data_IF_408956966523
#
_entry.id   IF_408956966523
#
_cell.length_a   1.000
_cell.length_b   1.000
_cell.length_c   1.000
_cell.angle_alpha   90.00
_cell.angle_beta   90.00
_cell.angle_gamma   90.00
#
_symmetry.space_group_name_H-M   'P 1'
#
loop_
_entity.id
_entity.type
_entity.pdbx_description
1 polymer ?
#
# COMPACT_ATOMS: atom_id res chain seq x y z
N UNK A 1 19.42 -40.28 -15.87
CA UNK A 1 18.06 -40.17 -15.37
C UNK A 1 17.27 -40.86 -14.55
N UNK A 2 17.41 -41.59 -13.34
CA UNK A 2 16.59 -42.65 -13.07
C UNK A 2 15.40 -42.08 -12.52
N UNK A 3 14.72 -43.09 -11.77
CA UNK A 3 12.76 -42.68 -11.67
C UNK A 3 13.71 -42.45 -10.33
N UNK A 4 14.96 -42.86 -9.31
CA UNK A 4 15.21 -42.59 -7.94
C UNK A 4 15.53 -40.99 -8.16
N UNK A 5 15.95 -40.42 -8.98
CA UNK A 5 15.77 -38.29 -9.28
C UNK A 5 14.86 -37.36 -9.62
N UNK A 6 13.92 -38.45 -9.90
CA UNK A 6 12.15 -37.53 -9.95
C UNK A 6 11.46 -37.94 -8.31
N UNK A 7 11.62 -38.78 -7.96
CA UNK A 7 11.41 -39.17 -6.40
C UNK A 7 11.47 -37.87 -5.63
N UNK A 8 12.63 -37.76 -5.73
CA UNK A 8 13.62 -37.09 -4.79
C UNK A 8 13.08 -35.62 -4.98
N UNK A 9 13.11 -35.19 -6.18
CA UNK A 9 12.64 -33.72 -6.81
C UNK A 9 11.26 -33.98 -6.46
N UNK A 10 10.03 -34.94 -6.52
CA UNK A 10 8.58 -34.39 -6.16
C UNK A 10 8.86 -34.62 -4.50
N UNK A 11 9.12 -35.12 -3.73
CA UNK A 11 9.56 -35.06 -2.27
C UNK A 11 10.30 -33.69 -1.66
N UNK A 12 11.07 -32.91 -2.36
CA UNK A 12 11.20 -31.16 -2.53
C UNK A 12 10.61 -30.40 -2.47
N UNK A 13 9.64 -30.95 -3.33
CA UNK A 13 8.75 -29.63 -4.33
C UNK A 13 7.44 -29.96 -3.17
N UNK A 14 7.28 -31.38 -2.63
CA UNK A 14 6.21 -31.24 -1.88
C UNK A 14 6.68 -30.91 -0.48
N UNK A 15 7.74 -30.65 0.30
CA UNK A 15 8.11 -29.84 1.80
C UNK A 15 8.45 -28.43 0.79
N UNK A 16 9.07 -28.20 -0.10
CA UNK A 16 8.40 -26.67 -0.52
C UNK A 16 7.25 -25.95 -0.57
N UNK A 17 6.17 -26.64 -0.78
CA UNK A 17 4.89 -26.32 -0.64
C UNK A 17 4.02 -26.60 0.61
N UNK A 18 4.45 -27.26 1.11
CA UNK A 18 4.00 -27.51 2.68
C UNK A 18 4.72 -26.00 3.77
N UNK A 19 5.83 -25.95 3.48
CA UNK A 19 6.62 -25.03 4.34
C UNK A 19 6.25 -23.23 3.47
N UNK A 20 5.96 -23.15 2.21
CA UNK A 20 5.01 -22.31 1.74
C UNK A 20 3.54 -22.15 2.60
N UNK A 21 2.88 -23.07 2.90
CA UNK A 21 1.58 -23.25 3.57
C UNK A 21 2.08 -22.99 4.94
N UNK A 22 2.23 -22.95 5.51
CA UNK A 22 2.73 -23.05 6.89
C UNK A 22 3.29 -21.25 6.92
N UNK A 23 4.26 -20.89 6.13
CA UNK A 23 4.61 -19.36 6.42
C UNK A 23 3.47 -18.61 5.82
N UNK A 24 2.51 -19.13 4.97
CA UNK A 24 1.44 -18.19 4.45
C UNK A 24 0.33 -18.30 5.58
N UNK A 25 -0.07 -19.30 6.47
CA UNK A 25 -0.67 -19.28 7.70
C UNK A 25 -0.17 -18.55 8.83
N UNK A 26 1.47 -18.81 9.63
CA UNK A 26 1.75 -17.89 10.10
C UNK A 26 1.78 -16.23 9.81
N UNK A 27 1.76 -15.56 8.48
CA UNK A 27 1.80 -14.63 7.71
C UNK A 27 0.80 -13.81 8.31
N UNK A 28 -0.75 -14.95 7.41
CA UNK A 28 -2.11 -14.68 7.94
C UNK A 28 -2.40 -14.07 9.37
N UNK A 29 -1.81 -15.10 10.37
CA UNK A 29 -2.32 -14.44 11.97
C UNK A 29 -1.62 -13.64 11.98
N UNK A 30 -0.07 -12.86 11.59
CA UNK A 30 0.08 -11.65 11.92
C UNK A 30 -0.45 -10.55 11.65
N UNK A 31 -0.78 -10.91 10.44
CA UNK A 31 -1.36 -9.60 9.34
C UNK A 31 -2.82 -9.72 10.08
N UNK A 32 -3.50 -10.52 10.87
CA UNK A 32 -4.63 -10.18 11.51
C UNK A 32 -5.17 -8.97 12.26
N UNK A 33 -3.73 -8.26 12.82
CA UNK A 33 -3.97 -7.30 14.12
C UNK A 33 -3.53 -6.34 12.88
N UNK A 34 -3.42 -6.43 11.70
CA UNK A 34 -2.89 -5.67 11.51
C UNK A 34 -3.94 -4.46 10.31
N UNK A 35 -4.05 -3.14 11.12
CA UNK A 35 -5.08 -2.22 10.29
C UNK A 35 -4.33 -1.52 8.87
N UNK A 36 -5.32 -1.93 7.89
CA UNK A 36 -4.97 -1.67 6.40
C UNK A 36 -6.25 -0.56 6.75
N UNK A 37 -5.36 0.94 6.12
CA UNK A 37 -6.30 1.75 5.69
C UNK A 37 -6.63 2.49 4.87
N UNK A 38 -8.03 2.37 3.88
CA UNK A 38 -7.65 2.56 2.48
C UNK A 38 -7.47 3.71 1.72
N UNK A 39 -6.69 4.90 2.76
CA UNK A 39 -5.53 5.86 2.01
C UNK A 39 -4.48 5.77 2.17
N UNK A 40 -4.32 3.98 1.68
CA UNK A 40 -3.00 3.73 1.68
C UNK A 40 -2.18 3.34 2.48
N UNK A 41 -2.29 3.47 3.84
CA UNK A 41 -1.34 3.13 4.75
C UNK A 41 -1.69 1.77 5.90
N UNK A 42 -0.69 1.66 6.47
CA UNK A 42 -1.28 0.52 7.27
C UNK A 42 -0.46 0.53 9.23
N UNK A 43 -1.13 0.27 9.99
CA UNK A 43 -0.81 0.27 11.62
C UNK A 43 -0.46 -1.00 11.53
N UNK A 44 0.15 -1.33 12.26
CA UNK A 44 0.71 -2.98 12.69
C UNK A 44 1.36 -2.84 14.04
N UNK A 45 1.15 -4.01 14.51
CA UNK A 45 1.58 -3.92 15.94
C UNK A 45 2.80 -4.32 16.60
N UNK A 46 4.03 -4.27 17.09
CA UNK A 46 5.10 -4.48 17.45
C UNK A 46 5.52 -5.67 18.41
N UNK A 47 6.32 -6.53 18.00
CA UNK A 47 7.20 -6.72 17.00
C UNK A 47 6.25 -7.50 15.60
N UNK A 48 6.60 -7.43 14.43
CA UNK A 48 6.35 -7.58 13.15
C UNK A 48 7.35 -8.89 12.46
N UNK A 49 7.03 -10.19 12.53
CA UNK A 49 7.58 -11.07 11.68
C UNK A 49 8.09 -10.32 10.23
N UNK A 50 9.24 -10.71 10.21
CA UNK A 50 10.04 -10.15 8.57
C UNK A 50 9.10 -10.83 6.80
N UNK A 51 8.78 -11.94 7.60
CA UNK A 51 7.13 -12.03 6.10
C UNK A 51 6.05 -10.96 6.17
N UNK A 52 5.38 -11.06 7.27
CA UNK A 52 4.10 -9.65 7.46
C UNK A 52 4.98 -8.67 7.10
N UNK A 53 5.87 -8.18 7.51
CA UNK A 53 6.59 -7.10 7.32
C UNK A 53 6.47 -6.81 5.37
N UNK A 54 7.44 -7.55 5.02
CA UNK A 54 7.65 -7.66 3.63
C UNK A 54 6.73 -7.85 2.65
N UNK A 55 5.77 -8.29 2.98
CA UNK A 55 3.93 -8.40 2.42
C UNK A 55 3.51 -7.07 2.65
N UNK A 56 3.62 -6.00 3.79
CA UNK A 56 3.02 -4.55 3.86
C UNK A 56 3.86 -3.57 3.11
N UNK A 57 5.22 -4.11 2.63
CA UNK A 57 6.02 -3.11 2.55
C UNK A 57 5.76 -2.97 1.12
N UNK A 58 5.45 -4.25 0.49
CA UNK A 58 5.68 -4.56 -1.10
C UNK A 58 4.04 -3.78 -1.43
N UNK A 59 2.52 -3.95 -1.09
CA UNK A 59 1.68 -3.76 -1.03
C UNK A 59 1.14 -2.03 -0.32
N UNK A 60 2.37 -1.68 0.61
CA UNK A 60 2.19 0.30 0.81
C UNK A 60 3.18 0.48 -0.76
N UNK A 61 4.48 -0.08 -1.23
CA UNK A 61 5.41 0.58 -1.99
C UNK A 61 4.65 0.50 -3.41
N UNK A 62 3.43 0.19 -4.10
CA UNK A 62 3.14 0.08 -5.18
C UNK A 62 3.65 -0.82 -6.31
N UNK A 63 4.86 -1.49 -5.84
CA UNK A 63 6.04 -2.01 -6.80
C UNK A 63 4.93 -3.25 -7.02
N UNK A 64 5.93 -4.08 -8.57
CA UNK A 64 5.31 -4.98 -9.32
C UNK A 64 5.95 -6.41 -8.68
N UNK A 65 7.00 -6.55 -7.87
CA UNK A 65 7.67 -7.08 -7.51
C UNK A 65 7.69 -7.34 -5.79
N UNK A 66 7.69 -8.26 -5.02
CA UNK A 66 8.13 -8.37 -3.51
C UNK A 66 8.96 -7.74 -3.42
N UNK A 67 9.66 -7.61 -2.00
CA UNK A 67 11.04 -6.86 -1.80
C UNK A 67 11.40 -7.96 -1.46
N UNK A 68 12.85 -8.17 -1.32
CA UNK A 68 13.07 -9.22 -0.44
C UNK A 68 13.30 -9.25 1.44
N UNK A 69 13.09 -10.31 1.75
CA UNK A 69 12.77 -10.54 3.31
C UNK A 69 13.24 -9.44 4.38
N UNK A 70 12.48 -8.40 4.15
CA UNK A 70 13.07 -7.22 5.65
C UNK A 70 12.82 -7.54 7.01
N UNK A 71 13.80 -7.47 7.90
CA UNK A 71 13.89 -7.57 9.35
C UNK A 71 13.29 -6.02 10.01
N UNK A 72 13.06 -5.89 10.84
CA UNK A 72 12.82 -4.71 11.50
C UNK A 72 13.78 -5.15 13.09
N UNK A 73 15.09 -4.04 12.93
CA UNK A 73 14.98 -4.47 14.68
C UNK A 73 13.96 -3.60 15.42
N UNK A 74 14.16 -4.37 16.91
CA UNK A 74 13.26 -3.31 17.54
C UNK A 74 13.27 -1.84 18.00
N UNK A 75 13.11 -0.82 18.52
CA UNK A 75 13.18 0.44 19.08
C UNK A 75 13.77 1.06 17.62
N UNK A 76 12.93 1.36 16.92
CA UNK A 76 13.74 1.75 15.84
C UNK A 76 13.25 3.30 15.37
N UNK A 77 13.89 4.03 15.07
CA UNK A 77 13.42 5.68 14.73
C UNK A 77 13.01 5.25 13.06
N UNK A 78 12.03 6.45 12.62
CA UNK A 78 11.41 6.67 11.49
C UNK A 78 12.65 6.27 10.46
N UNK A 79 12.13 5.50 9.65
CA UNK A 79 13.05 5.03 8.20
C UNK A 79 12.34 4.69 6.97
N UNK A 80 13.37 4.68 5.96
CA UNK A 80 12.46 4.04 4.67
C UNK A 80 12.94 3.04 4.12
N UNK A 81 11.90 2.24 3.35
CA UNK A 81 12.46 0.86 2.76
C UNK A 81 11.93 0.53 1.82
N UNK A 82 12.32 0.64 0.48
CA UNK A 82 11.72 0.64 -0.79
C UNK A 82 10.67 1.56 -0.96
N UNK A 83 10.77 3.09 -0.07
CA UNK A 83 9.51 3.91 -0.10
C UNK A 83 8.51 3.87 0.52
N UNK A 84 8.98 2.97 1.48
CA UNK A 84 7.69 2.86 2.77
C UNK A 84 8.57 3.38 3.71
N UNK A 85 7.81 4.94 3.96
CA UNK A 85 8.40 5.35 5.78
C UNK A 85 7.99 4.47 6.81
N UNK A 86 8.27 4.32 7.80
CA UNK A 86 8.19 3.12 8.76
C UNK A 86 8.71 4.15 9.96
N UNK A 87 7.70 4.28 10.93
CA UNK A 87 7.59 5.27 11.84
C UNK A 87 6.81 4.84 13.24
N UNK A 88 6.76 5.04 14.21
CA UNK A 88 5.68 4.98 15.09
C UNK A 88 4.61 5.35 14.78
N UNK A 89 3.34 4.84 15.29
CA UNK A 89 2.15 5.16 14.69
C UNK A 89 1.59 6.17 15.52
N UNK A 90 1.94 6.88 16.72
CA UNK A 90 1.70 7.86 17.02
C UNK A 90 0.17 7.91 17.51
N UNK A 91 -0.72 9.56 17.24
CA UNK A 91 -2.07 9.85 17.28
C UNK A 91 -3.04 8.39 16.51
N UNK A 92 -2.44 7.73 16.18
CA UNK A 92 -2.82 6.63 14.55
C UNK A 92 -2.95 5.18 16.14
N UNK A 93 -2.50 5.13 17.19
CA UNK A 93 -2.68 3.86 18.56
C UNK A 93 -1.09 3.83 18.92
N UNK A 94 -1.08 2.42 19.43
CA UNK A 94 0.23 1.69 19.41
C UNK A 94 0.58 1.10 18.42
N UNK A 95 1.53 0.71 17.92
CA UNK A 95 2.60 -0.13 17.05
C UNK A 95 2.94 0.91 15.96
N UNK A 96 3.83 0.24 14.86
CA UNK A 96 4.43 1.36 13.83
C UNK A 96 3.09 1.20 12.38
N UNK A 97 3.56 2.42 12.31
CA UNK A 97 2.76 3.46 11.07
C UNK A 97 3.81 2.57 9.95
N UNK A 98 3.44 2.61 8.34
CA UNK A 98 3.72 1.98 8.02
C UNK A 98 3.16 2.80 6.80
N UNK A 99 3.59 3.83 5.61
CA UNK A 99 3.22 5.05 4.76
C UNK A 99 3.86 5.07 3.54
N UNK A 100 3.57 5.38 2.43
CA UNK A 100 4.05 5.51 1.24
C UNK A 100 5.21 6.69 1.81
N UNK A 101 6.49 7.01 1.20
CA UNK A 101 7.59 7.97 1.68
C UNK A 101 6.94 8.87 0.47
N UNK A 102 6.81 10.23 0.56
CA UNK A 102 6.52 11.30 -0.01
C UNK A 102 7.17 11.30 -1.40
N UNK A 103 8.62 11.00 -1.25
CA UNK A 103 9.56 11.40 -2.32
C UNK A 103 9.22 10.37 -3.25
N UNK A 104 8.99 8.89 -2.81
CA UNK A 104 8.32 7.71 -3.96
C UNK A 104 7.14 7.88 -4.65
N UNK A 105 6.59 8.89 -4.37
CA UNK A 105 4.89 8.59 -4.87
C UNK A 105 5.39 8.93 -6.66
N UNK A 106 4.71 7.76 -7.32
CA UNK A 106 4.50 8.28 -8.70
C UNK A 106 4.21 9.61 -9.01
N UNK A 107 4.58 9.88 -10.06
CA UNK A 107 4.10 11.40 -11.02
C UNK A 107 2.81 11.05 -11.29
N UNK A 108 1.83 12.08 -11.63
CA UNK A 108 0.58 12.53 -12.05
C UNK A 108 0.44 11.43 -13.10
N UNK A 109 -1.00 11.17 -13.64
CA UNK A 109 -1.19 10.22 -14.37
C UNK A 109 -2.77 10.66 -15.18
N UNK A 110 -3.14 10.77 -16.37
CA UNK A 110 -4.24 10.97 -16.48
C UNK A 110 -5.13 9.92 -15.87
N UNK A 111 -6.21 10.49 -15.32
CA UNK A 111 -7.07 9.78 -14.91
C UNK A 111 -8.10 9.17 -15.60
N UNK A 112 -8.15 8.26 -16.37
CA UNK A 112 -8.88 7.65 -17.38
C UNK A 112 -9.64 6.61 -16.45
N UNK A 113 -10.89 5.85 -16.62
CA UNK A 113 -11.43 4.78 -15.96
C UNK A 113 -10.65 3.67 -16.14
N UNK A 114 -10.32 3.16 -14.76
CA UNK A 114 -9.69 1.85 -14.70
C UNK A 114 -8.05 2.47 -14.33
N UNK A 115 -7.38 3.14 -14.74
CA UNK A 115 -6.13 3.59 -14.28
C UNK A 115 -5.20 3.45 -12.94
N UNK A 116 -4.38 2.66 -12.88
CA UNK A 116 -3.83 2.75 -11.55
C UNK A 116 -2.41 3.64 -11.12
N UNK A 117 -2.24 4.48 -10.07
CA UNK A 117 -1.82 5.61 -9.79
C UNK A 117 -0.93 4.91 -9.01
N UNK A 118 0.76 5.44 -9.00
CA UNK A 118 1.33 5.07 -7.95
C UNK A 118 1.44 3.47 -7.15
N UNK A 119 0.74 2.67 -8.62
CA UNK A 119 0.52 0.74 -8.10
C UNK A 119 -1.16 0.42 -7.11
N UNK A 120 -1.10 1.64 -6.89
CA UNK A 120 -1.74 1.51 -5.42
C UNK A 120 -3.28 2.33 -5.64
N UNK A 121 -3.82 2.83 -6.09
CA UNK A 121 -4.46 3.41 -6.30
C UNK A 121 -5.30 3.41 -7.56
N UNK A 122 -6.64 2.24 -7.64
CA UNK A 122 -7.44 2.61 -8.96
C UNK A 122 -8.71 4.24 -8.74
N UNK A 123 -8.49 4.57 -10.11
CA UNK A 123 -9.82 5.48 -10.27
C UNK A 123 -10.59 5.26 -11.05
N UNK A 124 -11.78 5.58 -10.87
CA UNK A 124 -13.11 5.35 -11.44
C UNK A 124 -14.28 6.46 -11.63
N UNK A 125 -14.38 7.07 -12.93
CA UNK A 125 -15.99 8.23 -13.03
C UNK A 125 -14.95 9.46 -13.18
N UNK A 126 -14.08 9.57 -13.40
CA UNK A 126 -12.97 10.93 -13.37
C UNK A 126 -13.40 11.45 -14.60
N UNK A 127 -14.01 12.96 -14.18
CA UNK A 127 -14.06 13.82 -15.79
C UNK A 127 -12.74 13.72 -17.10
N UNK A 128 -13.44 13.60 -18.05
CA UNK A 128 -12.12 13.92 -19.06
C UNK A 128 -11.12 15.26 -18.53
N UNK A 129 -9.96 14.58 -19.37
CA UNK A 129 -8.97 15.09 -19.36
C UNK A 129 -8.68 15.95 -17.71
N UNK A 130 -8.90 14.88 -16.01
CA UNK A 130 -8.36 14.92 -14.97
C UNK A 130 -7.10 14.34 -14.84
N UNK A 131 -6.31 14.37 -14.46
CA UNK A 131 -5.25 14.16 -13.93
C UNK A 131 -5.20 13.55 -12.11
N UNK A 132 -4.27 12.34 -12.07
CA UNK A 132 -4.48 12.02 -10.54
C UNK A 132 -3.31 11.41 -10.25
N UNK A 133 -3.08 12.42 -9.08
CA UNK A 133 -1.47 12.60 -8.40
C UNK A 133 -1.39 12.37 -6.96
N UNK A 134 -0.36 12.88 -6.60
CA UNK A 134 -0.19 13.32 -5.15
C UNK A 134 -1.24 14.49 -4.53
N UNK A 135 -1.69 14.86 -3.25
CA UNK A 135 -2.19 16.10 -2.80
C UNK A 135 -0.52 16.75 -2.91
N UNK A 136 0.31 15.87 -2.04
CA UNK A 136 1.52 16.60 -2.05
C UNK A 136 1.69 18.02 -1.35
N UNK A 137 2.65 19.05 -1.28
CA UNK A 137 2.60 20.21 -0.38
C UNK A 137 0.82 20.73 -0.01
N UNK A 138 -0.13 20.48 -1.12
CA UNK A 138 -1.45 20.95 -0.48
C UNK A 138 -2.18 20.59 0.64
N UNK A 139 -0.87 19.25 1.02
CA UNK A 139 -1.23 18.79 2.69
C UNK A 139 -1.98 19.38 3.51
N UNK A 140 -0.77 20.48 3.41
CA UNK A 140 -0.53 21.36 4.51
C UNK A 140 -2.04 22.64 5.04
N UNK A 141 -2.36 22.81 3.32
CA UNK A 141 -3.80 23.59 3.77
C UNK A 141 -5.13 23.06 3.36
N UNK A 142 -4.82 21.38 3.74
CA UNK A 142 -6.10 20.38 4.12
C UNK A 142 -5.60 19.45 5.07
N UNK A 143 -4.82 19.78 6.13
CA UNK A 143 -4.88 19.41 7.37
C UNK A 143 -5.36 19.34 8.50
N UNK A 144 -6.99 20.41 8.22
CA UNK A 144 -8.05 20.28 9.30
C UNK A 144 -9.14 19.14 9.03
N UNK A 145 -8.96 18.55 7.52
CA UNK A 145 -10.06 17.70 6.90
C UNK A 145 -9.98 16.48 7.44
N UNK A 146 -8.88 15.86 8.57
CA UNK A 146 -8.94 14.98 9.17
C UNK A 146 -7.63 14.70 9.98
N UNK A 147 -8.03 13.33 11.01
CA UNK A 147 -6.79 13.28 11.91
C UNK A 147 -5.22 12.57 11.23
N UNK A 148 -5.53 11.73 9.99
CA UNK A 148 -4.45 11.58 9.09
C UNK A 148 -3.19 12.63 9.39
N UNK A 149 -2.22 12.02 9.68
CA UNK A 149 -0.36 12.36 9.84
C UNK A 149 -0.10 13.21 8.91
N UNK A 150 0.65 14.03 8.67
CA UNK A 150 0.70 15.31 7.30
C UNK A 150 1.68 14.18 6.63
N UNK A 151 2.29 13.67 6.84
CA UNK A 151 3.38 12.29 6.04
C UNK A 151 2.45 11.28 4.75
N UNK A 152 0.64 11.17 5.92
CA UNK A 152 0.07 10.08 4.94
C UNK A 152 -0.89 11.00 4.01
N UNK A 153 -1.50 12.70 4.59
CA UNK A 153 -1.89 13.52 4.01
C UNK A 153 -1.15 13.71 2.86
N UNK A 154 0.41 13.95 2.40
CA UNK A 154 0.84 14.38 1.16
C UNK A 154 0.64 12.92 0.41
N UNK A 155 0.59 11.93 0.39
CA UNK A 155 0.63 10.71 -0.73
C UNK A 155 -0.69 10.51 -1.11
N UNK A 156 -1.59 11.36 -0.20
CA UNK A 156 -3.46 11.11 -0.99
C UNK A 156 -3.53 11.23 -2.02
N UNK A 157 -4.76 10.12 -3.09
CA UNK A 157 -5.02 10.67 -4.11
C UNK A 157 -5.36 12.05 -4.56
N UNK A 158 -4.88 12.75 -5.16
CA UNK A 158 -5.60 13.81 -5.10
C UNK A 158 -6.17 14.35 -7.25
N UNK A 159 -7.27 14.60 -7.48
CA UNK A 159 -8.16 14.37 -8.69
C UNK A 159 -7.99 16.09 -8.69
N UNK A 160 -7.03 16.52 -9.93
CA UNK A 160 -6.91 17.89 -10.54
C UNK A 160 -7.81 17.95 -12.19
N UNK A 161 -7.92 19.16 -12.75
CA UNK A 161 -8.13 19.24 -13.32
C UNK A 161 -7.47 20.71 -14.29
N UNK A 162 -6.15 20.45 -15.13
CA UNK A 162 -5.18 21.49 -15.32
C UNK A 162 -4.53 21.35 -13.95
N UNK A 163 -4.58 22.85 -13.04
CA UNK A 163 -3.75 22.81 -11.87
C UNK A 163 -4.71 23.08 -11.02
N UNK A 164 -6.02 23.13 -11.22
CA UNK A 164 -6.71 23.13 -9.91
C UNK A 164 -7.01 21.84 -9.55
N UNK A 165 -7.06 21.83 -7.86
CA UNK A 165 -7.62 20.54 -7.31
C UNK A 165 -9.12 20.54 -7.39
N UNK A 166 -9.64 19.30 -7.81
CA UNK A 166 -10.94 19.03 -7.92
C UNK A 166 -11.45 18.28 -6.70
N UNK A 167 -10.72 17.34 -6.27
CA UNK A 167 -11.31 16.37 -5.80
C UNK A 167 -9.88 15.39 -4.80
N UNK A 168 -10.15 15.57 -3.96
CA UNK A 168 -9.56 14.33 -2.05
C UNK A 168 -9.79 13.38 -1.86
N UNK A 169 -10.67 12.17 -2.97
CA UNK A 169 -11.65 11.60 -2.43
C UNK A 169 -11.66 10.88 -1.01
N UNK A 170 -10.81 10.95 -0.40
CA UNK A 170 -10.13 9.84 0.92
C UNK A 170 -10.60 11.10 1.72
N UNK A 171 -10.45 12.27 1.76
CA UNK A 171 -10.91 13.40 2.65
C UNK A 171 -12.75 13.82 2.51
N UNK A 172 -13.03 13.13 1.14
CA UNK A 172 -14.69 14.07 1.44
C UNK A 172 -14.48 15.17 0.56
N UNK A 173 -13.25 15.77 -0.07
CA UNK A 173 -12.88 17.35 -0.46
C UNK A 173 -13.00 17.27 -1.84
N UNK A 174 -13.70 18.32 -2.05
CA UNK A 174 -14.13 19.37 -1.44
C UNK A 174 -15.49 19.31 -0.51
N UNK A 175 -16.67 18.50 -0.77
CA UNK A 175 -17.89 17.69 -0.48
C UNK A 175 -17.69 16.11 -0.67
N UNK A 176 -19.07 16.19 0.24
CA UNK A 176 -18.84 14.43 -0.49
C UNK A 176 -19.67 14.01 -2.00
N UNK A 177 -20.70 15.15 -1.95
CA UNK A 177 -20.94 15.06 -3.22
C UNK A 177 -20.06 15.50 -4.40
N UNK A 178 -19.16 16.19 -4.87
CA UNK A 178 -18.67 15.88 -5.09
C UNK A 178 -17.72 14.33 -5.60
N UNK A 179 -17.26 14.17 -4.58
CA UNK A 179 -16.71 12.73 -4.54
C UNK A 179 -17.50 11.57 -4.95
N UNK A 180 -18.96 11.70 -5.16
CA UNK A 180 -19.30 10.62 -5.24
C UNK A 180 -19.33 9.94 -6.64
N UNK A 181 -19.24 10.72 -7.93
CA UNK A 181 -18.42 11.10 -9.03
C UNK A 181 -17.49 9.77 -9.21
N UNK A 182 -16.74 10.63 -8.43
CA UNK A 182 -14.81 9.83 -8.55
C UNK A 182 -14.70 8.68 -7.62
N UNK A 183 -14.69 7.36 -7.87
CA UNK A 183 -13.93 6.45 -6.74
C UNK A 183 -12.47 6.67 -7.12
N UNK A 184 -12.09 6.52 -6.28
CA UNK A 184 -10.89 6.07 -5.91
C UNK A 184 -10.53 5.27 -4.70
N UNK A 185 -10.13 3.82 -5.06
CA UNK A 185 -10.39 2.71 -4.30
C UNK A 185 -8.48 2.41 -4.01
N UNK A 186 -8.04 1.90 -2.98
CA UNK A 186 -6.75 1.37 -2.82
C UNK A 186 -6.98 -0.02 -3.38
N UNK A 187 -6.26 -0.47 -4.67
CA UNK A 187 -5.89 -1.48 -5.35
C UNK A 187 -4.69 -2.59 -4.61
N UNK A 188 -4.58 -3.33 -4.09
CA UNK A 188 -3.45 -4.14 -4.28
C UNK A 188 -2.40 -4.29 -5.03
N UNK A 189 -1.66 -4.37 -4.97
CA UNK A 189 -0.52 -4.53 -6.74
C UNK A 189 -0.66 -6.13 -7.21
N UNK A 190 -1.43 -6.99 -6.72
CA UNK A 190 -2.19 -8.21 -7.20
C UNK A 190 -3.43 -8.25 -6.76
N UNK A 191 -4.58 -8.45 -7.44
CA UNK A 191 -5.23 -10.07 -7.68
C UNK A 191 -3.96 -10.94 -7.97
N UNK A 192 -3.72 -12.62 -7.25
CA UNK A 192 -3.46 -13.81 -7.55
C UNK A 192 -3.74 -14.24 -8.27
N UNK A 193 -3.49 -14.10 -10.19
CA UNK A 193 -3.65 -14.93 -10.99
C UNK A 193 -3.10 -16.48 -10.85
N UNK A 194 -4.32 -17.71 -10.46
CA UNK A 194 -3.48 -18.85 -10.69
C UNK A 194 -2.72 -19.12 -12.01
N UNK A 195 -1.36 -19.70 -12.09
CA UNK A 195 -0.69 -19.65 -13.02
C UNK A 195 -1.50 -20.83 -13.16
N UNK A 196 -2.14 -21.00 -14.48
CA UNK A 196 -2.70 -21.67 -15.62
C UNK A 196 -1.37 -23.01 -15.66
#
# INVERSE_FOLDING_TARGET
>A
MGAHDRAAALTLAASSLTDRAHQLRANAAELADVRLAPEGFAVAPDPLGASALSALIWMISGRSHPPPRVALEPGLAARTLHGVLIRPAGRLGPGTLLTREPAAVALPIQACDGAVWDGRFRVRGAAAGSTLGALGAEAATLNGWSRLPAVVLATLPALRHGTALVAVPHLAFPDREACRSVVVEMWPGRQATPSA
#
